data_IF_775696565806
#
_entry.id   IF_775696565806
#
_cell.length_a   1.000
_cell.length_b   1.000
_cell.length_c   1.000
_cell.angle_alpha   90.00
_cell.angle_beta   90.00
_cell.angle_gamma   90.00
#
_symmetry.space_group_name_H-M   'P 1'
#
loop_
_entity.id
_entity.type
_entity.pdbx_description
1 polymer ?
#
# COMPACT_ATOMS: atom_id res chain seq x y z
N UNK A 1 -14.37 24.57 -12.11
CA UNK A 1 -13.44 24.21 -12.40
C UNK A 1 -13.11 22.94 -11.67
N UNK A 2 -13.27 21.78 -11.95
CA UNK A 2 -12.15 20.70 -11.40
C UNK A 2 -11.12 20.32 -12.44
N UNK A 3 -10.38 21.15 -12.16
CA UNK A 3 -8.82 20.57 -12.99
C UNK A 3 -8.23 19.02 -12.88
N UNK A 4 -8.55 18.30 -14.15
CA UNK A 4 -8.06 17.15 -13.90
C UNK A 4 -6.54 16.81 -14.43
N UNK A 5 -6.29 16.63 -13.24
CA UNK A 5 -4.95 16.65 -12.78
C UNK A 5 -4.05 14.82 -13.96
N UNK A 6 -3.84 15.61 -14.77
CA UNK A 6 -3.13 14.26 -16.06
C UNK A 6 -2.73 12.72 -15.54
N UNK A 7 -3.53 11.95 -15.53
CA UNK A 7 -3.18 10.53 -15.42
C UNK A 7 -1.96 10.67 -15.94
N UNK A 8 -0.74 10.55 -15.51
CA UNK A 8 1.11 10.02 -15.76
C UNK A 8 0.62 8.49 -15.82
N UNK A 9 1.19 7.70 -16.41
CA UNK A 9 1.05 6.02 -16.68
C UNK A 9 2.64 6.02 -15.58
N UNK A 10 2.05 6.18 -14.25
CA UNK A 10 2.93 5.37 -13.66
C UNK A 10 2.87 4.02 -13.69
N UNK A 11 4.05 3.90 -13.99
CA UNK A 11 4.27 2.35 -13.74
C UNK A 11 4.20 1.40 -12.36
N UNK A 12 3.15 1.17 -12.28
CA UNK A 12 3.16 0.49 -11.12
C UNK A 12 3.70 -1.10 -11.04
N UNK A 13 4.53 -1.14 -9.64
CA UNK A 13 5.52 -2.67 -9.61
C UNK A 13 4.30 -3.39 -9.49
N UNK A 14 5.12 -4.70 -10.22
CA UNK A 14 3.82 -5.41 -10.08
C UNK A 14 3.43 -6.64 -8.21
N UNK A 15 2.40 -6.31 -8.27
CA UNK A 15 2.02 -6.13 -6.18
C UNK A 15 1.73 -7.74 -6.26
N UNK A 16 2.04 -8.42 -5.32
CA UNK A 16 1.43 -9.56 -5.14
C UNK A 16 1.33 -9.48 -3.20
N UNK A 17 0.21 -10.55 -2.92
CA UNK A 17 -0.33 -11.07 -1.35
C UNK A 17 0.89 -11.12 -1.01
N UNK A 18 1.29 -10.50 0.43
CA UNK A 18 2.87 -11.40 1.11
C UNK A 18 3.59 -10.22 1.23
N UNK A 19 3.89 -9.44 0.30
CA UNK A 19 4.71 -8.18 -0.07
C UNK A 19 4.29 -7.19 0.81
N UNK A 20 5.57 -6.60 1.73
CA UNK A 20 5.20 -5.44 2.95
C UNK A 20 6.02 -4.41 1.91
N UNK A 21 4.94 -3.09 1.93
CA UNK A 21 5.31 -2.24 1.24
C UNK A 21 5.44 -1.19 2.12
N UNK A 22 5.99 -0.15 1.00
CA UNK A 22 5.90 1.41 1.97
C UNK A 22 4.82 1.96 1.03
N UNK A 23 3.60 2.65 1.29
CA UNK A 23 2.74 3.31 0.61
C UNK A 23 3.45 5.09 0.87
N UNK A 24 3.54 6.00 -0.45
CA UNK A 24 3.79 7.42 0.23
C UNK A 24 2.26 7.97 -0.47
N UNK A 25 1.73 8.48 1.05
CA UNK A 25 -0.08 9.08 0.42
C UNK A 25 0.25 10.58 0.86
N UNK A 26 -0.10 11.59 0.05
CA UNK A 26 -0.14 12.78 0.12
C UNK A 26 -1.72 13.13 0.87
N UNK A 27 -1.20 14.05 1.45
CA UNK A 27 -2.61 14.50 2.91
C UNK A 27 -2.58 16.15 2.40
N UNK A 28 -3.49 16.36 2.46
CA UNK A 28 -3.78 18.03 2.08
C UNK A 28 -4.68 17.96 4.06
N UNK A 29 -4.32 19.22 4.58
CA UNK A 29 -4.66 19.37 5.85
C UNK A 29 -4.53 20.84 5.68
N UNK A 30 -5.60 21.84 6.77
CA UNK A 30 -5.63 22.83 6.98
C UNK A 30 -5.13 23.04 8.70
N UNK A 31 -3.93 24.24 8.14
CA UNK A 31 -3.35 24.45 9.67
C UNK A 31 -4.30 25.37 10.35
N UNK A 32 -4.19 25.76 11.68
CA UNK A 32 -5.31 26.45 12.55
C UNK A 32 -5.48 28.06 12.23
N UNK A 33 -4.51 28.25 11.47
CA UNK A 33 -4.63 29.81 10.60
C UNK A 33 -5.56 29.43 9.14
N UNK A 34 -5.71 28.40 8.87
CA UNK A 34 -6.85 28.72 7.48
C UNK A 34 -5.65 27.85 6.35
N UNK A 35 -4.79 27.80 6.72
CA UNK A 35 -3.76 27.64 5.31
C UNK A 35 -3.55 26.20 4.95
N UNK A 36 -3.82 26.06 3.80
CA UNK A 36 -3.21 24.69 2.80
C UNK A 36 -2.49 24.10 2.89
N UNK A 37 -1.92 23.03 3.32
CA UNK A 37 -0.45 22.31 3.69
C UNK A 37 -0.57 21.09 2.98
N UNK A 38 0.21 20.88 2.38
CA UNK A 38 -0.10 18.82 1.72
C UNK A 38 1.53 18.58 2.55
N UNK A 39 1.17 17.74 3.03
CA UNK A 39 2.42 16.40 3.58
C UNK A 39 2.30 15.10 3.08
N UNK A 40 3.57 14.55 2.73
CA UNK A 40 3.73 12.96 2.73
C UNK A 40 3.60 12.11 3.57
N UNK A 41 2.69 11.31 4.10
CA UNK A 41 2.45 10.41 5.09
C UNK A 41 2.96 8.65 4.20
N UNK A 42 3.73 8.00 5.24
CA UNK A 42 4.54 6.78 4.53
C UNK A 42 3.76 5.48 5.92
N UNK A 43 2.64 4.72 4.77
CA UNK A 43 1.97 3.92 5.13
C UNK A 43 2.82 2.32 5.03
N UNK A 44 3.94 2.02 6.15
CA UNK A 44 4.47 0.46 5.60
C UNK A 44 3.80 -0.47 6.72
N UNK A 45 3.27 -1.78 5.70
CA UNK A 45 2.22 -2.43 6.04
C UNK A 45 2.49 -3.84 4.59
N UNK A 46 2.20 -5.01 4.77
CA UNK A 46 2.31 -6.22 4.19
C UNK A 46 0.67 -5.89 3.63
N UNK A 47 0.84 -6.23 2.57
CA UNK A 47 -0.68 -6.85 1.06
C UNK A 47 -1.17 -7.56 1.50
N UNK A 48 -2.76 -7.77 2.14
CA UNK A 48 -2.72 -8.62 2.78
C UNK A 48 -3.99 -9.52 1.25
N UNK A 49 -4.33 -8.31 0.01
CA UNK A 49 -4.66 -8.65 -0.98
C UNK A 49 -4.76 -7.50 -2.37
N UNK A 50 -4.65 -7.99 -3.17
CA UNK A 50 -4.50 -7.12 -4.50
C UNK A 50 -6.05 -7.40 -5.30
N UNK A 51 -6.61 -6.52 -5.46
CA UNK A 51 -8.04 -6.66 -6.34
C UNK A 51 -7.73 -5.64 -8.01
N UNK A 52 -8.43 -6.60 -8.62
CA UNK A 52 -7.75 -5.71 -10.82
C UNK A 52 -6.70 -4.91 -10.79
N UNK A 53 -5.56 -5.63 -10.44
CA UNK A 53 -4.29 -4.83 -10.73
C UNK A 53 -3.74 -4.07 -11.79
N UNK A 54 -4.41 -4.72 -12.95
CA UNK A 54 -4.55 -4.27 -14.70
C UNK A 54 -5.89 -3.11 -14.98
N UNK A 55 -6.00 -2.71 -13.92
CA UNK A 55 -7.53 -1.44 -14.42
C UNK A 55 -7.57 -0.58 -13.51
N UNK A 56 -7.98 0.51 -14.09
CA UNK A 56 -8.09 2.09 -12.99
C UNK A 56 -8.89 2.03 -11.38
N UNK A 57 -9.54 0.78 -11.54
CA UNK A 57 -10.30 0.38 -10.46
C UNK A 57 -8.95 -0.41 -9.38
N UNK A 58 -7.76 -0.86 -9.95
CA UNK A 58 -7.01 -1.43 -8.89
C UNK A 58 -6.60 -0.95 -7.74
N UNK A 59 -6.79 -1.40 -6.62
CA UNK A 59 -6.27 -1.56 -5.55
C UNK A 59 -6.12 -2.35 -4.91
N UNK A 60 -4.96 -2.11 -3.32
CA UNK A 60 -4.35 -3.11 -2.49
C UNK A 60 -5.05 -3.07 -1.18
N UNK A 61 -5.17 -3.73 -0.23
CA UNK A 61 -5.48 -3.59 1.41
C UNK A 61 -4.06 -4.34 1.38
N UNK A 62 -3.68 -3.17 2.88
CA UNK A 62 -2.31 -2.95 3.28
C UNK A 62 -2.86 -3.09 4.83
N UNK A 63 -1.79 -4.12 5.44
CA UNK A 63 -2.35 -3.98 6.94
C UNK A 63 -0.86 -3.83 7.60
N UNK A 64 -1.06 -3.27 8.44
CA UNK A 64 0.25 -3.22 9.63
C UNK A 64 -0.36 -3.38 10.81
N UNK A 65 0.47 -3.43 11.96
CA UNK A 65 0.44 -2.96 13.60
C UNK A 65 0.63 -1.70 13.30
N UNK A 66 -0.41 -0.82 14.18
CA UNK A 66 0.07 0.31 14.77
C UNK A 66 0.95 0.19 16.50
N UNK A 67 1.62 1.17 16.69
CA UNK A 67 2.34 1.50 17.80
C UNK A 67 1.64 0.84 18.76
N UNK A 68 0.20 1.31 19.45
CA UNK A 68 -0.61 1.04 20.09
C UNK A 68 -1.01 -0.16 20.24
N UNK A 69 -0.75 -1.64 19.25
CA UNK A 69 -0.90 -2.93 19.32
C UNK A 69 -1.99 -2.64 18.45
N UNK A 70 -2.89 -2.04 18.06
CA UNK A 70 -4.03 -2.22 16.90
C UNK A 70 -3.23 -2.01 15.62
N UNK A 71 -4.64 -3.35 15.24
CA UNK A 71 -4.24 -3.82 13.55
C UNK A 71 -5.02 -3.01 12.49
N UNK A 72 -4.46 -1.95 12.07
CA UNK A 72 -4.78 -1.21 11.10
C UNK A 72 -4.52 -1.42 9.45
N UNK A 73 -6.12 -1.57 9.24
CA UNK A 73 -5.86 -1.83 8.04
C UNK A 73 -6.28 -0.78 6.78
N UNK A 74 -5.38 -0.01 5.68
CA UNK A 74 -5.70 0.67 4.82
C UNK A 74 -6.29 0.09 3.19
N UNK A 75 -7.06 0.58 2.26
CA UNK A 75 -7.51 0.61 1.04
C UNK A 75 -6.92 1.59 0.31
N UNK A 76 -5.93 0.73 -0.46
CA UNK A 76 -4.86 2.13 -1.56
C UNK A 76 -5.46 1.64 -2.93
N UNK A 77 -6.20 2.96 -3.76
CA UNK A 77 -6.32 2.79 -4.82
C UNK A 77 -4.96 3.23 -5.71
N UNK A 78 -4.51 2.44 -6.82
CA UNK A 78 -3.59 1.93 -7.02
C UNK A 78 -3.14 3.28 -8.50
N UNK A 79 -4.23 3.49 -8.83
CA UNK A 79 -3.98 4.61 -9.42
C UNK A 79 -4.56 6.19 -9.30
N UNK A 80 -4.36 6.19 -7.55
CA UNK A 80 -5.10 7.21 -7.17
C UNK A 80 -3.94 8.63 -7.01
N UNK A 81 -4.03 9.68 -7.39
CA UNK A 81 -3.31 10.65 -7.05
C UNK A 81 -2.60 11.09 -6.25
N UNK A 82 -3.62 10.57 -5.37
CA UNK A 82 -2.88 10.55 -3.47
C UNK A 82 -1.95 10.03 -3.34
N UNK A 83 -2.16 8.57 -3.87
CA UNK A 83 -0.51 7.79 -3.69
C UNK A 83 0.46 8.16 -4.96
N UNK A 84 1.75 8.52 -4.10
CA UNK A 84 2.56 9.12 -4.50
C UNK A 84 3.27 8.25 -5.65
N UNK A 85 3.90 7.29 -4.80
CA UNK A 85 4.99 5.92 -4.93
C UNK A 85 4.09 5.01 -3.67
N UNK A 86 4.96 3.87 -4.58
CA UNK A 86 4.43 2.39 -4.00
C UNK A 86 5.95 1.51 -3.77
N UNK A 87 6.16 1.65 -2.61
CA UNK A 87 8.45 0.78 -2.68
C UNK A 87 8.11 -0.75 -1.89
N UNK A 88 8.36 -1.59 -2.77
CA UNK A 88 8.33 -3.10 -2.18
C UNK A 88 9.78 -3.22 -0.87
N UNK A 89 9.55 -3.88 0.08
CA UNK A 89 10.20 -3.94 0.69
C UNK A 89 10.88 -5.48 1.18
N UNK A 90 9.90 -6.31 1.48
CA UNK A 90 10.30 -7.84 1.51
C UNK A 90 8.82 -8.61 0.69
N UNK A 91 9.06 -9.72 0.35
CA UNK A 91 8.50 -10.54 -0.27
C UNK A 91 7.87 -11.93 0.71
N UNK A 92 7.21 -12.20 1.31
CA UNK A 92 6.88 -13.48 1.82
C UNK A 92 6.48 -14.58 1.07
N UNK A 93 6.80 -15.79 1.12
CA UNK A 93 5.82 -16.90 0.05
C UNK A 93 4.88 -16.88 1.13
N UNK A 94 3.96 -17.04 -0.11
CA UNK A 94 2.02 -17.36 0.61
C UNK A 94 1.79 -17.94 -0.84
N UNK A 95 0.28 -18.68 -0.14
CA UNK A 95 -0.08 -20.03 -0.89
C UNK A 95 -1.65 -19.06 -1.68
N UNK A 96 -1.73 -18.50 -0.79
CA UNK A 96 -2.97 -17.56 -1.29
C UNK A 96 -3.08 -16.15 -1.50
N UNK A 97 -3.74 -15.79 -2.59
CA UNK A 97 -3.98 -14.79 -3.00
C UNK A 97 -4.88 -13.74 -2.45
N UNK A 98 -5.60 -13.82 -0.89
CA UNK A 98 -6.09 -12.82 -0.27
C UNK A 98 -5.60 -14.09 1.25
N UNK A 99 -5.20 -13.12 2.24
CA UNK A 99 -4.62 -13.21 3.10
C UNK A 99 -5.41 -12.79 4.37
N UNK A 100 -6.94 -13.38 3.85
CA UNK A 100 -7.68 -12.15 5.51
C UNK A 100 -7.47 -12.91 6.63
N UNK A 101 -6.82 -14.21 7.06
CA UNK A 101 -6.70 -15.54 8.12
C UNK A 101 -5.40 -14.77 8.79
N UNK A 102 -4.98 -13.82 8.61
CA UNK A 102 -3.51 -13.64 9.30
C UNK A 102 -4.25 -12.66 10.34
N UNK A 103 -4.81 -11.98 11.11
CA UNK A 103 -5.29 -11.59 12.46
C UNK A 103 -5.25 -12.83 13.35
N UNK A 104 -5.34 -14.03 12.99
CA UNK A 104 -5.69 -15.43 13.85
C UNK A 104 -4.86 -15.93 13.46
N UNK A 105 -3.87 -15.58 12.62
CA UNK A 105 -2.46 -16.72 12.31
C UNK A 105 -1.22 -16.93 12.99
N UNK A 106 -1.45 -17.53 14.29
CA UNK A 106 -0.26 -17.50 14.93
C UNK A 106 1.48 -17.95 14.65
N UNK A 107 0.95 -18.88 13.48
CA UNK A 107 2.40 -19.11 12.67
C UNK A 107 3.42 -17.98 12.08
N UNK A 108 4.38 -18.29 11.98
CA UNK A 108 5.63 -17.28 11.85
C UNK A 108 5.61 -17.46 10.11
N UNK A 109 5.46 -16.62 9.07
CA UNK A 109 5.53 -16.41 7.70
C UNK A 109 7.14 -16.71 7.52
N UNK A 110 7.32 -17.54 5.95
CA UNK A 110 8.47 -17.61 5.45
C UNK A 110 8.78 -16.58 4.76
N UNK A 111 10.06 -15.92 4.79
CA UNK A 111 10.12 -15.04 3.82
C UNK A 111 10.95 -15.48 2.18
N UNK A 112 9.99 -15.26 1.54
CA UNK A 112 10.62 -15.89 0.20
C UNK A 112 12.15 -15.11 0.10
N UNK A 113 13.27 -16.27 -0.28
CA UNK A 113 14.66 -16.10 -0.67
C UNK A 113 14.51 -14.63 -1.73
N UNK A 114 15.31 -13.90 -1.38
CA UNK A 114 16.19 -12.53 -2.18
C UNK A 114 16.49 -13.08 -3.67
N UNK A 115 15.12 -12.57 -4.51
CA UNK A 115 16.07 -12.47 -6.25
C UNK A 115 17.11 -11.97 -5.89
N UNK A 116 18.48 -12.24 -6.27
CA UNK A 116 19.04 -11.32 -7.41
C UNK A 116 18.41 -10.62 -8.38
N UNK A 117 18.43 -9.44 -8.25
CA UNK A 117 18.39 -8.42 -9.98
C UNK A 117 19.78 -8.73 -9.67
N UNK A 118 20.20 -9.16 -11.03
CA UNK A 118 21.38 -9.33 -11.89
C UNK A 118 21.13 -8.58 -13.08
#
# INVERSE_FOLDING_TARGET
MVSEEKKDDKKIPELRSGMTVRVYEKIKDIDPKGKERTRVQVFEGMILAVKKPKTPAGTILVRKISHNNVGVEKIFPLQSPLVDKIEIMKEIKTRRAKLYFLPTYKKRLKLKGKKNNK
#
